data_IF_042217960407
#
_entry.id   IF_042217960407
#
_cell.length_a   1.000
_cell.length_b   1.000
_cell.length_c   1.000
_cell.angle_alpha   90.00
_cell.angle_beta   90.00
_cell.angle_gamma   90.00
#
_symmetry.space_group_name_H-M   'P 1'
#
loop_
_entity.id
_entity.type
_entity.pdbx_description
1 polymer ?
#
# COMPACT_ATOMS: atom_id res chain seq x y z
N UNK A 1 10.72 -42.90 -3.50
CA UNK A 1 10.76 -41.61 -2.85
C UNK A 1 9.54 -41.00 -4.03
N UNK A 2 8.47 -41.07 -2.95
CA UNK A 2 7.10 -40.67 -3.94
C UNK A 2 6.76 -39.43 -3.49
N UNK A 3 6.94 -38.49 -4.89
CA UNK A 3 7.04 -37.32 -5.38
C UNK A 3 5.63 -36.81 -5.11
N UNK A 4 5.67 -36.09 -4.02
CA UNK A 4 4.11 -35.30 -3.41
C UNK A 4 4.03 -34.25 -4.91
N UNK A 5 3.10 -34.86 -5.58
CA UNK A 5 2.39 -33.40 -6.77
C UNK A 5 1.72 -32.55 -5.91
N UNK A 6 2.47 -31.51 -5.86
CA UNK A 6 1.58 -30.17 -4.97
C UNK A 6 0.28 -30.20 -6.49
N UNK A 7 -0.96 -30.47 -6.22
CA UNK A 7 -1.69 -30.08 -7.04
C UNK A 7 -1.68 -28.79 -6.86
N UNK A 8 -1.77 -27.77 -8.23
CA UNK A 8 -2.07 -26.47 -8.24
C UNK A 8 -3.33 -26.31 -7.57
N UNK A 9 -3.34 -25.44 -7.08
CA UNK A 9 -4.95 -24.91 -6.20
C UNK A 9 -6.03 -24.36 -7.19
N UNK A 10 -7.37 -24.90 -7.14
CA UNK A 10 -8.12 -24.51 -8.22
C UNK A 10 -7.72 -22.94 -8.42
N UNK A 11 -7.60 -21.76 -9.16
CA UNK A 11 -8.28 -20.75 -9.45
C UNK A 11 -9.00 -19.84 -8.68
N UNK A 12 -8.75 -19.20 -7.62
CA UNK A 12 -9.70 -18.13 -6.62
C UNK A 12 -10.95 -17.45 -7.32
N UNK A 13 -11.99 -17.34 -7.50
CA UNK A 13 -12.93 -16.66 -8.17
C UNK A 13 -12.95 -15.23 -7.24
N UNK A 14 -12.64 -14.04 -7.97
CA UNK A 14 -12.30 -12.79 -7.58
C UNK A 14 -13.76 -11.96 -7.09
N UNK A 15 -14.69 -12.80 -7.86
CA UNK A 15 -16.34 -12.62 -7.59
C UNK A 15 -17.28 -13.21 -6.44
N UNK A 16 -16.19 -14.39 -5.84
CA UNK A 16 -17.28 -15.14 -4.66
C UNK A 16 -17.46 -14.59 -3.70
N UNK A 17 -18.08 -14.37 -3.16
CA UNK A 17 -18.68 -13.67 -1.62
C UNK A 17 -17.92 -13.70 -0.64
N UNK A 18 -17.65 -15.14 -0.46
CA UNK A 18 -16.68 -16.28 1.03
C UNK A 18 -15.02 -15.39 0.63
N UNK A 19 -14.72 -15.19 -0.90
CA UNK A 19 -13.71 -14.70 -1.06
C UNK A 19 -13.77 -13.76 -0.73
N UNK A 20 -14.23 -12.74 -1.32
CA UNK A 20 -14.54 -11.10 -0.99
C UNK A 20 -14.30 -10.19 0.43
N UNK A 21 -15.43 -11.56 1.31
CA UNK A 21 -15.52 -11.46 2.85
C UNK A 21 -13.77 -12.08 3.56
N UNK A 22 -13.49 -13.04 2.86
CA UNK A 22 -12.09 -13.59 3.87
C UNK A 22 -11.15 -12.09 3.41
N UNK A 23 -11.26 -11.36 1.82
CA UNK A 23 -10.10 -10.51 1.87
C UNK A 23 -10.60 -9.02 2.80
N UNK A 24 -11.45 -8.81 3.01
CA UNK A 24 -12.22 -7.92 3.94
C UNK A 24 -11.62 -7.74 5.44
N UNK A 25 -11.57 -9.22 5.57
CA UNK A 25 -10.99 -9.87 7.01
C UNK A 25 -9.36 -9.74 7.30
N UNK A 26 -9.02 -10.39 6.36
CA UNK A 26 -7.68 -9.40 6.25
C UNK A 26 -7.14 -8.99 6.08
N UNK A 27 -7.53 -7.64 5.07
CA UNK A 27 -7.37 -5.99 4.66
C UNK A 27 -7.70 -5.69 6.31
N UNK A 28 -8.84 -6.16 7.02
CA UNK A 28 -8.78 -5.28 8.39
C UNK A 28 -7.74 -5.98 9.43
N UNK A 29 -7.70 -7.00 9.88
CA UNK A 29 -6.63 -7.58 10.17
C UNK A 29 -5.62 -7.42 10.55
N UNK A 30 -5.04 -7.31 8.99
CA UNK A 30 -3.82 -7.38 8.44
C UNK A 30 -3.15 -5.44 8.36
N UNK A 31 -4.08 -4.24 8.98
CA UNK A 31 -4.08 -3.40 9.41
C UNK A 31 -3.79 -2.26 8.00
N UNK A 32 -4.02 -3.55 7.06
CA UNK A 32 -3.82 -2.21 5.65
C UNK A 32 -4.62 -0.61 5.85
N UNK A 33 -5.32 -0.88 6.28
CA UNK A 33 -6.32 0.61 6.49
C UNK A 33 -5.92 1.74 7.24
N UNK A 34 -4.41 1.38 8.49
CA UNK A 34 -3.86 2.09 9.35
C UNK A 34 -2.34 2.96 8.61
N UNK A 35 -1.73 2.74 7.41
CA UNK A 35 -1.58 3.18 6.76
C UNK A 35 -1.76 3.43 4.85
N UNK A 36 -2.79 2.83 4.38
CA UNK A 36 -2.97 3.16 3.46
C UNK A 36 -4.68 4.28 3.24
N UNK A 37 -5.23 4.32 4.69
CA UNK A 37 -6.35 5.66 5.27
C UNK A 37 -5.76 6.44 5.88
N UNK A 38 -5.87 8.05 5.01
CA UNK A 38 -4.68 8.80 6.04
C UNK A 38 -5.85 9.35 7.14
N UNK A 39 -5.21 9.81 7.94
CA UNK A 39 -5.85 10.40 9.15
C UNK A 39 -6.25 11.80 9.42
N UNK A 40 -7.24 12.48 9.72
CA UNK A 40 -7.66 13.60 9.96
C UNK A 40 -7.96 13.69 11.33
N UNK A 41 -8.08 14.78 11.73
CA UNK A 41 -8.02 15.24 13.42
C UNK A 41 -9.69 15.16 13.45
N UNK A 42 -9.60 14.52 14.35
CA UNK A 42 -11.44 14.40 15.17
C UNK A 42 -11.45 14.66 16.47
N UNK A 43 -12.69 14.59 17.39
CA UNK A 43 -12.90 15.45 18.76
C UNK A 43 -11.21 15.10 19.67
N UNK A 44 -11.28 13.76 19.66
CA UNK A 44 -10.62 12.72 20.43
C UNK A 44 -9.46 12.77 20.24
N UNK A 45 -8.56 13.24 19.03
CA UNK A 45 -7.41 13.01 18.40
C UNK A 45 -7.29 12.39 17.33
N UNK A 46 -6.41 11.82 16.64
CA UNK A 46 -6.16 11.48 14.80
C UNK A 46 -6.99 10.02 14.68
N UNK A 47 -8.15 10.21 13.65
CA UNK A 47 -8.72 9.29 13.10
C UNK A 47 -8.67 9.18 12.07
N UNK A 48 -8.70 7.49 11.25
CA UNK A 48 -9.20 7.23 10.01
C UNK A 48 -10.05 8.74 9.21
N UNK A 49 -9.73 8.87 8.18
CA UNK A 49 -10.51 9.60 7.01
C UNK A 49 -11.08 8.36 5.92
N UNK A 50 -12.54 8.11 6.91
CA UNK A 50 -13.35 6.81 6.01
C UNK A 50 -13.71 7.45 4.39
N UNK A 51 -13.73 8.87 4.28
CA UNK A 51 -14.09 10.03 2.87
C UNK A 51 -13.11 9.37 1.87
N UNK A 52 -11.81 8.70 2.25
CA UNK A 52 -10.47 8.84 1.98
C UNK A 52 -9.67 7.28 1.50
N UNK A 53 -10.97 6.46 2.01
CA UNK A 53 -10.55 5.08 3.21
C UNK A 53 -9.51 4.41 1.46
N UNK A 54 -8.28 4.05 1.95
CA UNK A 54 -7.02 2.98 1.02
C UNK A 54 -7.02 4.16 0.09
N UNK A 55 -6.69 5.26 -0.02
CA UNK A 55 -6.79 6.11 -1.30
C UNK A 55 -5.01 6.37 -0.83
N UNK A 56 -4.14 6.40 0.20
CA UNK A 56 -2.77 6.39 0.05
C UNK A 56 -2.65 7.71 0.94
N UNK A 57 -1.67 8.35 0.47
CA UNK A 57 -0.91 9.41 0.77
C UNK A 57 -2.00 10.54 -0.08
N UNK A 58 -2.42 11.78 0.74
CA UNK A 58 -3.30 12.72 -0.10
C UNK A 58 -2.50 13.68 -1.24
N UNK A 59 -2.92 13.66 -2.19
CA UNK A 59 -2.21 14.67 -3.39
C UNK A 59 -1.90 15.77 -3.15
N UNK A 60 -3.00 16.45 -2.07
CA UNK A 60 -2.59 17.89 -1.83
C UNK A 60 -1.67 18.18 -0.89
N UNK A 61 -0.89 17.35 -0.04
CA UNK A 61 -0.43 17.48 1.36
C UNK A 61 0.78 16.81 0.85
N UNK A 62 1.80 18.39 0.30
CA UNK A 62 3.29 18.02 -0.19
C UNK A 62 4.05 18.02 1.41
N UNK A 63 4.57 16.92 1.52
CA UNK A 63 5.47 16.47 2.41
C UNK A 63 6.63 17.52 2.24
N UNK A 64 7.52 18.04 3.33
CA UNK A 64 8.64 18.58 3.43
C UNK A 64 10.01 18.11 2.69
N UNK A 65 11.27 18.63 2.13
CA UNK A 65 12.54 17.64 1.96
C UNK A 65 12.78 16.45 3.21
N UNK A 66 12.86 15.56 3.50
CA UNK A 66 13.71 14.92 4.30
C UNK A 66 14.72 15.30 4.75
N UNK A 67 14.20 15.50 6.22
CA UNK A 67 15.44 16.05 7.01
C UNK A 67 16.76 15.65 6.92
N UNK A 68 17.63 16.84 7.42
CA UNK A 68 19.19 15.91 7.32
C UNK A 68 19.44 14.95 8.45
N UNK A 69 19.77 13.69 8.77
CA UNK A 69 19.43 13.10 9.94
C UNK A 69 21.02 12.82 10.22
N UNK A 70 21.12 13.33 11.49
CA UNK A 70 22.43 12.97 11.95
C UNK A 70 23.62 11.82 11.89
N UNK A 71 24.85 11.68 11.56
CA UNK A 71 25.07 10.43 12.14
C UNK A 71 24.90 10.00 13.40
N UNK A 72 24.31 8.75 13.22
CA UNK A 72 23.97 7.63 14.93
C UNK A 72 22.75 7.15 14.67
N UNK A 73 21.86 6.71 15.47
CA UNK A 73 20.55 5.37 15.40
C UNK A 73 19.73 6.39 14.35
N UNK A 74 19.16 5.54 13.16
CA UNK A 74 18.15 6.08 12.35
C UNK A 74 17.24 6.34 13.21
N UNK A 75 16.54 7.74 12.30
CA UNK A 75 15.18 8.21 12.73
C UNK A 75 14.15 8.53 11.68
N UNK A 76 13.00 7.80 12.19
CA UNK A 76 11.99 8.25 11.31
C UNK A 76 10.96 9.59 11.09
N UNK A 77 10.69 10.25 10.23
CA UNK A 77 9.88 11.20 10.44
C UNK A 77 8.53 10.77 9.63
N UNK A 78 6.69 10.60 10.39
CA UNK A 78 6.23 10.12 9.73
C UNK A 78 4.76 11.93 9.60
N UNK A 79 4.46 11.60 8.33
CA UNK A 79 3.25 12.62 8.33
C UNK A 79 2.30 12.77 9.63
N UNK A 80 1.99 13.59 10.05
CA UNK A 80 0.56 13.91 10.13
C UNK A 80 -0.55 12.86 10.04
N UNK A 81 -0.99 12.64 8.89
CA UNK A 81 -2.08 11.97 8.02
C UNK A 81 -1.95 10.18 8.06
N UNK A 82 -0.27 10.17 8.86
CA UNK A 82 0.07 8.72 8.87
C UNK A 82 0.49 8.13 7.45
N UNK A 83 0.73 8.61 5.96
CA UNK A 83 0.74 8.12 5.08
C UNK A 83 2.26 8.25 4.07
N UNK A 84 2.65 9.47 4.96
CA UNK A 84 4.51 9.57 4.02
C UNK A 84 5.47 9.28 5.23
N UNK A 85 6.51 8.63 5.07
CA UNK A 85 7.76 8.50 5.76
C UNK A 85 8.63 9.05 5.52
N UNK A 86 9.81 9.96 5.74
CA UNK A 86 11.03 10.29 5.85
C UNK A 86 11.88 9.43 6.61
N UNK A 87 13.17 8.66 5.89
CA UNK A 87 14.23 8.18 6.77
C UNK A 87 15.33 8.39 5.69
N UNK A 88 16.88 7.21 6.22
CA UNK A 88 17.68 7.60 4.93
C UNK A 88 17.58 7.26 3.63
N UNK A 89 16.73 6.43 3.81
CA UNK A 89 16.15 5.56 2.24
C UNK A 89 14.97 6.91 1.63
N UNK A 90 15.41 8.43 2.06
CA UNK A 90 14.33 9.33 1.05
C UNK A 90 12.94 9.30 1.82
N UNK A 91 12.34 9.93 1.22
CA UNK A 91 10.74 9.93 1.35
C UNK A 91 9.76 9.07 1.04
N UNK A 92 8.69 7.79 1.45
CA UNK A 92 8.22 7.42 0.84
C UNK A 92 6.57 7.96 0.88
N UNK A 93 5.81 7.18 0.15
CA UNK A 93 4.37 7.62 0.27
C UNK A 93 3.62 6.74 -0.20
N UNK A 94 2.49 6.34 0.89
CA UNK A 94 1.86 5.31 0.50
C UNK A 94 0.86 5.44 -0.15
N UNK A 95 0.84 4.28 -1.18
CA UNK A 95 0.03 4.54 -2.61
C UNK A 95 -1.60 4.47 -2.04
N UNK A 96 -2.40 4.42 -3.16
CA UNK A 96 -3.75 4.15 -3.67
C UNK A 96 -3.99 2.96 -3.83
N UNK A 97 -4.76 2.04 -3.02
CA UNK A 97 -5.04 0.66 -3.15
C UNK A 97 -6.56 0.50 -3.86
N UNK A 98 -7.50 1.35 -4.17
CA UNK A 98 -8.90 1.69 -3.97
C UNK A 98 -8.78 1.29 -5.98
N UNK A 99 -9.65 0.50 -6.59
CA UNK A 99 -9.54 0.06 -7.94
C UNK A 99 -10.15 1.32 -8.91
N UNK A 100 -9.65 2.53 -8.44
CA UNK A 100 -10.10 3.90 -9.23
C UNK A 100 -8.41 3.73 -10.64
N UNK A 101 -8.64 3.50 -11.66
CA UNK A 101 -8.41 2.72 -12.95
C UNK A 101 -7.27 3.90 -13.18
N UNK A 102 -6.93 5.10 -13.21
CA UNK A 102 -5.77 5.96 -13.23
C UNK A 102 -4.72 6.05 -12.10
N UNK A 103 -5.17 6.12 -11.15
CA UNK A 103 -4.56 6.32 -9.89
C UNK A 103 -4.56 5.02 -8.76
N UNK A 104 -5.41 4.47 -9.11
CA UNK A 104 -5.02 3.01 -7.77
C UNK A 104 -4.83 1.77 -8.93
N UNK A 105 -5.70 0.75 -8.11
CA UNK A 105 -4.94 -0.86 -8.63
C UNK A 105 -6.37 -0.98 -9.53
N UNK A 106 -7.16 -0.55 -9.97
CA UNK A 106 -8.44 -0.75 -11.17
C UNK A 106 -7.76 -1.82 -12.45
N UNK A 107 -6.30 -1.26 -12.76
CA UNK A 107 -5.40 -1.67 -14.02
C UNK A 107 -4.92 -3.24 -13.74
N UNK A 108 -4.77 -3.61 -12.52
CA UNK A 108 -3.72 -4.40 -12.08
C UNK A 108 -4.93 -5.65 -12.27
N UNK A 109 -4.35 -6.98 -12.36
CA UNK A 109 -4.33 -8.24 -12.50
C UNK A 109 -4.40 -8.53 -10.74
N UNK A 110 -5.13 -9.60 -10.23
CA UNK A 110 -4.78 -10.34 -9.66
C UNK A 110 -3.05 -10.78 -9.12
N UNK A 111 -2.64 -11.35 -10.34
CA UNK A 111 -1.24 -11.89 -10.62
C UNK A 111 -0.50 -10.76 -10.31
N UNK A 112 -0.22 -9.30 -10.55
CA UNK A 112 0.42 -8.40 -10.85
C UNK A 112 0.24 -7.82 -8.99
N UNK A 113 -0.88 -7.95 -8.45
CA UNK A 113 -1.26 -7.56 -7.08
C UNK A 113 -0.43 -8.55 -6.36
N UNK A 114 -0.08 -10.11 -6.63
CA UNK A 114 0.07 -11.26 -5.96
C UNK A 114 1.70 -10.93 -5.86
N UNK A 115 2.28 -10.53 -6.70
CA UNK A 115 3.46 -10.92 -7.79
C UNK A 115 4.23 -9.30 -6.70
N UNK A 116 3.82 -8.09 -6.79
CA UNK A 116 4.07 -6.83 -6.18
C UNK A 116 4.58 -7.15 -4.35
N UNK A 117 3.34 -7.87 -4.15
CA UNK A 117 3.45 -8.10 -2.64
C UNK A 117 4.41 -9.33 -2.29
N UNK A 118 4.78 -10.42 -3.15
CA UNK A 118 5.95 -11.85 -3.23
C UNK A 118 7.28 -11.12 -3.00
N UNK A 119 7.26 -10.54 -4.18
CA UNK A 119 8.62 -9.59 -4.37
C UNK A 119 9.10 -8.59 -3.39
N UNK A 120 7.93 -7.68 -3.30
CA UNK A 120 8.29 -6.08 -2.55
C UNK A 120 8.47 -5.36 -4.02
N UNK A 121 8.12 -5.10 -5.13
CA UNK A 121 8.23 -4.49 -6.32
C UNK A 121 7.18 -3.88 -6.91
N UNK A 122 7.02 -2.96 -7.28
CA UNK A 122 5.83 -2.63 -8.14
C UNK A 122 6.11 -3.46 -9.93
N UNK A 123 4.21 -4.02 -9.29
CA UNK A 123 3.79 -4.94 -10.49
C UNK A 123 5.29 -5.90 -10.59
N UNK A 124 5.95 -6.48 -9.45
CA UNK A 124 6.61 -7.56 -9.77
C UNK A 124 8.08 -7.37 -9.93
N UNK A 125 8.57 -6.43 -10.45
CA UNK A 125 9.74 -6.07 -11.37
C UNK A 125 9.86 -4.62 -11.40
N UNK A 126 9.12 -3.65 -10.74
CA UNK A 126 9.15 -2.27 -11.19
C UNK A 126 9.98 -1.71 -9.91
N UNK A 127 10.57 -0.72 -9.49
CA UNK A 127 10.75 0.03 -8.30
C UNK A 127 10.46 -0.99 -6.94
N UNK A 128 11.10 -0.58 -5.79
CA UNK A 128 11.05 -1.50 -4.61
C UNK A 128 10.34 -0.59 -3.74
N UNK A 129 9.21 -1.79 -3.37
CA UNK A 129 8.31 -0.84 -2.16
C UNK A 129 9.12 -0.55 -1.18
N UNK A 130 9.21 0.49 -0.73
CA UNK A 130 9.84 1.21 0.34
C UNK A 130 9.06 1.08 1.57
N UNK A 131 10.14 1.52 3.03
CA UNK A 131 9.19 1.78 4.09
C UNK A 131 8.44 2.10 4.08
N UNK A 132 7.12 2.20 5.03
CA UNK A 132 6.97 1.08 6.26
C UNK A 132 6.12 -0.15 5.60
N UNK A 133 6.24 -0.07 4.27
CA UNK A 133 5.24 -1.02 3.82
C UNK A 133 5.58 -2.38 4.53
N UNK A 134 5.12 -3.54 5.25
CA UNK A 134 5.25 -4.72 6.02
C UNK A 134 5.88 -6.26 4.89
N UNK A 135 6.49 -5.66 3.65
CA UNK A 135 6.67 -6.87 2.93
C UNK A 135 7.14 -8.10 3.24
N UNK A 136 7.95 -7.76 4.61
CA UNK A 136 8.44 -9.63 4.65
C UNK A 136 7.54 -10.22 5.03
N UNK A 137 6.55 -9.48 5.93
CA UNK A 137 5.39 -10.19 6.55
C UNK A 137 4.04 -10.10 6.01
N UNK A 138 3.72 -9.59 4.89
CA UNK A 138 2.85 -9.72 3.74
C UNK A 138 3.58 -10.66 2.43
N UNK A 139 4.61 -11.06 2.45
CA UNK A 139 5.32 -11.63 1.16
C UNK A 139 5.11 -13.88 1.53
N UNK A 140 4.74 -13.85 2.76
CA UNK A 140 4.64 -15.38 3.46
C UNK A 140 2.82 -15.17 3.43
N UNK A 141 1.83 -14.56 3.12
CA UNK A 141 0.33 -14.77 2.88
C UNK A 141 0.41 -16.05 1.91
N UNK A 142 -1.03 -16.74 2.08
CA UNK A 142 -0.92 -17.90 1.24
C UNK A 142 -1.53 -17.35 -0.62
N UNK A 143 -1.56 -17.50 -1.48
CA UNK A 143 -1.72 -16.90 -2.63
C UNK A 143 -3.60 -16.60 -2.77
N UNK A 144 -3.93 -17.55 -2.02
CA UNK A 144 -5.39 -17.42 -1.68
C UNK A 144 -6.18 -16.50 -0.80
N UNK A 145 -4.99 -15.76 0.13
CA UNK A 145 -4.95 -14.86 0.98
C UNK A 145 -4.63 -13.59 0.00
N UNK A 146 -4.07 -13.82 -0.66
CA UNK A 146 -3.27 -12.79 -1.33
C UNK A 146 -4.35 -12.45 -2.03
N UNK A 147 -5.06 -13.25 -3.14
CA UNK A 147 -6.46 -12.98 -4.11
C UNK A 147 -7.43 -12.86 -3.11
N UNK A 148 -8.11 -13.21 -2.17
CA UNK A 148 -8.81 -12.39 -1.30
C UNK A 148 -8.83 -11.20 -0.96
N UNK A 149 -7.89 -10.77 -0.31
CA UNK A 149 -7.35 -9.44 0.04
C UNK A 149 -7.60 -8.11 -1.11
N UNK A 150 -7.54 -8.95 -2.68
CA UNK A 150 -7.27 -8.52 -3.74
C UNK A 150 -8.42 -8.39 -4.45
N UNK A 151 -9.50 -9.33 -4.58
CA UNK A 151 -10.88 -9.46 -4.50
C UNK A 151 -11.81 -8.27 -3.73
N UNK A 152 -11.49 -8.10 -2.29
CA UNK A 152 -12.26 -6.94 -1.28
C UNK A 152 -11.95 -5.94 -2.06
N UNK A 153 -10.08 -5.37 -2.23
CA UNK A 153 -10.14 -4.39 -2.90
C UNK A 153 -10.66 -3.85 -3.78
N UNK A 154 -11.00 -4.85 -4.32
CA UNK A 154 -11.71 -4.40 -5.96
C UNK A 154 -13.59 -4.31 -5.80
N UNK A 155 -13.47 -4.32 -4.47
CA UNK A 155 -15.12 -3.73 -4.07
C UNK A 155 -15.22 -2.54 -3.45
N UNK A 156 -13.97 -1.85 -3.32
CA UNK A 156 -14.38 -0.58 -2.05
C UNK A 156 -14.28 0.73 -3.51
N UNK A 157 -15.16 1.63 -2.76
CA UNK A 157 -14.93 2.81 -3.61
C UNK A 157 -14.03 2.90 -4.54
N UNK A 158 -13.76 3.51 -5.87
CA UNK A 158 -12.46 4.17 -6.15
C UNK A 158 -12.50 5.24 -5.49
N UNK A 159 -11.23 5.95 -5.74
CA UNK A 159 -10.94 7.14 -4.93
C UNK A 159 -10.03 7.67 -5.84
N UNK A 160 -9.92 8.82 -6.84
CA UNK A 160 -9.18 9.56 -7.61
C UNK A 160 -7.96 9.98 -6.67
N UNK A 161 -6.58 9.47 -6.80
CA UNK A 161 -5.70 10.44 -5.70
C UNK A 161 -3.82 9.92 -6.51
N UNK A 162 -3.48 11.31 -7.12
CA UNK A 162 -2.88 10.67 -7.82
C UNK A 162 -1.52 10.98 -6.71
N UNK A 163 -0.82 9.75 -6.16
CA UNK A 163 -0.13 9.98 -4.58
C UNK A 163 1.58 10.19 -5.61
N UNK A 164 2.19 11.35 -4.49
CA UNK A 164 3.67 11.57 -5.35
C UNK A 164 4.57 10.33 -5.63
N UNK A 165 5.70 10.52 -6.52
CA UNK A 165 6.73 9.41 -6.26
C UNK A 165 7.67 9.37 -5.05
N UNK A 166 8.18 8.53 -4.82
CA UNK A 166 9.32 8.34 -3.43
C UNK A 166 10.04 9.70 -3.99
N UNK A 167 10.23 10.54 -2.58
CA UNK A 167 12.15 11.40 -3.05
C UNK A 167 12.90 10.78 -2.39
N UNK A 168 14.30 10.78 -3.21
CA UNK A 168 15.67 10.31 -2.96
C UNK A 168 16.27 10.73 -1.97
N UNK A 169 17.39 10.20 -0.96
CA UNK A 169 17.63 10.39 -0.38
C UNK A 169 18.62 12.20 -0.33
N UNK A 170 18.51 13.46 0.21
CA UNK A 170 19.16 15.01 -0.25
C UNK A 170 18.76 14.89 -1.34
N UNK A 171 17.63 14.61 -2.36
CA UNK A 171 16.87 15.31 -3.10
C UNK A 171 15.48 16.03 -2.62
N UNK A 172 15.83 17.56 -3.18
CA UNK A 172 14.85 18.44 -3.14
C UNK A 172 13.03 17.96 -3.51
N UNK A 173 12.05 18.47 -2.93
CA UNK A 173 10.42 18.06 -3.82
C UNK A 173 10.66 18.63 -4.99
N UNK A 174 10.67 18.90 -6.30
CA UNK A 174 10.25 19.30 -7.25
C UNK A 174 8.88 19.65 -7.09
N UNK A 175 8.23 20.19 -7.30
CA UNK A 175 7.16 21.23 -7.53
C UNK A 175 6.99 20.52 -9.09
N UNK A 176 5.78 19.50 -9.47
CA UNK A 176 5.32 19.29 -10.62
C UNK A 176 4.08 20.42 -10.84
N UNK A 177 4.87 21.15 -11.92
CA UNK A 177 4.74 22.22 -12.20
C UNK A 177 3.18 22.42 -12.99
N UNK A 178 1.92 23.24 -12.52
CA UNK A 178 1.09 23.59 -13.22
C UNK A 178 0.46 22.85 -14.45
#
# INVERSE_FOLDING_TARGET
>A
MVGVSVAEAAPVDTKDAIVIERGRYLTTAGGCGDCHTPLKMGERGPEPDMSRMLSGHPEYLQMPAAPALPEGPWMVVSSATNTAWAGPWGTSFVANITPDMETGIGKWSADDFIYTIRSGRHLGRGRQILPPMPVPAMQNLTDEDLTAIYAYLMTVPPIENHVPVPIAPGAAVVAVGN
#
